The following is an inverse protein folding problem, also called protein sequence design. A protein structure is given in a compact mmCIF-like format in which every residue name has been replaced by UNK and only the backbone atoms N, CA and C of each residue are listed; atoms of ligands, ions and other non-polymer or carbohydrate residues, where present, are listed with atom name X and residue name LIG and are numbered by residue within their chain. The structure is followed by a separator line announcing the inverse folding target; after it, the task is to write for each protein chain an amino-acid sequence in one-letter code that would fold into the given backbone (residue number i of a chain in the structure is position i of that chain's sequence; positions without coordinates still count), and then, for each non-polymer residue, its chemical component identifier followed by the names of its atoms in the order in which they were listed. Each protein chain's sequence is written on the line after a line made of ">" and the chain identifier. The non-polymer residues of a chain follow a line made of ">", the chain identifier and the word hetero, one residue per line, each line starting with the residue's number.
data_IF_774792531274
#
_entry.id   IF_774792531274
#
_cell.length_a   1.000
_cell.length_b   1.000
_cell.length_c   1.000
_cell.angle_alpha   90.00
_cell.angle_beta   90.00
_cell.angle_gamma   90.00
#
_symmetry.space_group_name_H-M   'P 1'
#
loop_
_entity.id
_entity.type
_entity.pdbx_description
1 polymer ?
#
# COMPACT_ATOMS: atom_id res chain seq x y z
N UNK A 1 -21.95 10.19 23.33
CA UNK A 1 -20.64 10.41 23.09
C UNK A 1 -20.34 10.56 21.81
N UNK A 2 -20.38 11.53 20.95
CA UNK A 2 -19.50 12.18 20.10
C UNK A 2 -18.17 11.04 20.08
N UNK A 3 -17.94 9.87 19.01
CA UNK A 3 -16.79 9.62 18.53
C UNK A 3 -16.55 10.98 17.75
N UNK A 4 -14.97 11.05 17.72
CA UNK A 4 -14.68 12.23 16.48
C UNK A 4 -14.17 11.44 15.60
N UNK A 5 -15.03 11.32 14.96
CA UNK A 5 -15.95 10.49 13.21
C UNK A 5 -14.71 11.37 12.60
N UNK A 6 -13.31 11.35 11.74
CA UNK A 6 -12.81 11.95 10.34
C UNK A 6 -11.65 12.95 11.31
N UNK A 7 -10.59 12.47 11.72
CA UNK A 7 -9.58 13.03 13.26
C UNK A 7 -8.48 12.94 11.93
N UNK A 8 -8.74 11.72 11.12
CA UNK A 8 -7.17 11.35 9.79
C UNK A 8 -7.84 11.89 9.18
N UNK A 9 -9.10 11.94 8.37
CA UNK A 9 -9.50 12.27 6.99
C UNK A 9 -8.89 12.98 6.46
N UNK A 10 -8.36 14.07 6.61
CA UNK A 10 -8.16 15.09 5.73
C UNK A 10 -6.27 14.89 5.88
N UNK A 11 -5.95 13.69 6.86
CA UNK A 11 -4.65 13.48 6.39
C UNK A 11 -4.37 12.31 5.23
N UNK A 12 -5.24 11.28 5.62
CA UNK A 12 -5.43 10.09 4.12
C UNK A 12 -5.75 10.88 3.20
N UNK A 13 -6.72 12.31 2.90
CA UNK A 13 -6.94 12.78 1.77
C UNK A 13 -5.69 13.23 1.31
N UNK A 14 -4.73 13.71 1.73
CA UNK A 14 -3.47 14.48 1.36
C UNK A 14 -2.51 13.73 0.89
N UNK A 15 -2.61 12.18 1.42
CA UNK A 15 -2.15 11.04 0.59
C UNK A 15 -2.98 9.95 -0.10
N UNK A 16 -4.21 10.03 -0.57
CA UNK A 16 -4.94 9.54 -1.83
C UNK A 16 -4.09 9.57 -2.91
N UNK A 17 -3.42 10.37 -3.36
CA UNK A 17 -2.26 10.04 -4.61
C UNK A 17 -1.01 9.18 -4.31
N UNK A 18 -0.93 8.91 -3.61
CA UNK A 18 0.01 7.91 -2.85
C UNK A 18 -0.62 6.59 -2.63
N UNK A 19 -2.11 6.39 -1.93
CA UNK A 19 -2.51 5.02 -1.81
C UNK A 19 -2.85 4.76 -3.40
N UNK A 20 -3.72 5.45 -3.95
CA UNK A 20 -4.19 5.30 -5.49
C UNK A 20 -2.68 4.68 -6.22
N UNK A 21 -1.26 4.68 -6.50
CA UNK A 21 -0.41 4.54 -6.86
C UNK A 21 0.16 2.96 -6.00
N UNK A 22 0.12 3.09 -4.73
CA UNK A 22 0.76 1.82 -4.01
C UNK A 22 -0.27 0.85 -4.03
N UNK A 23 -1.49 1.06 -4.05
CA UNK A 23 -2.74 0.10 -4.40
C UNK A 23 -2.53 -1.06 -5.71
N UNK A 24 -2.26 0.07 -6.68
CA UNK A 24 -1.92 -0.25 -7.83
C UNK A 24 -0.73 -1.09 -7.97
N UNK A 25 0.29 -0.51 -7.48
CA UNK A 25 1.95 -1.58 -7.26
C UNK A 25 1.30 -3.04 -6.70
N UNK A 26 0.32 -2.67 -5.52
CA UNK A 26 0.28 -3.75 -4.64
C UNK A 26 -0.35 -5.13 -5.18
N UNK A 27 -0.77 -4.35 -6.35
CA UNK A 27 -1.56 -5.73 -7.53
C UNK A 27 -0.39 -6.82 -7.86
N UNK A 28 1.06 -6.02 -7.84
CA UNK A 28 2.06 -6.99 -8.39
C UNK A 28 3.28 -7.25 -7.52
N UNK A 29 3.24 -6.46 -6.41
CA UNK A 29 4.31 -6.32 -5.29
C UNK A 29 3.95 -5.69 -3.95
N UNK A 30 4.55 -6.33 -2.93
CA UNK A 30 3.81 -5.68 -1.41
C UNK A 30 4.74 -4.49 -1.13
N UNK A 31 3.66 -3.39 -1.15
CA UNK A 31 3.60 -2.17 -1.22
C UNK A 31 3.84 -1.85 0.73
N UNK A 32 5.13 -1.02 1.11
CA UNK A 32 5.07 -0.24 2.09
C UNK A 32 5.03 1.15 2.54
N UNK A 33 4.51 2.00 3.05
CA UNK A 33 4.53 3.56 3.10
C UNK A 33 4.96 3.64 4.79
N UNK A 34 5.91 4.52 4.83
CA UNK A 34 6.37 4.73 5.82
C UNK A 34 5.58 6.36 6.58
N UNK A 35 4.87 6.33 7.56
CA UNK A 35 4.22 7.68 7.87
C UNK A 35 5.32 8.24 9.16
N UNK A 36 5.06 8.89 9.05
CA UNK A 36 5.99 10.01 10.35
C UNK A 36 5.33 9.91 11.42
N UNK A 37 5.16 9.88 12.94
CA UNK A 37 4.94 10.03 13.82
C UNK A 37 4.43 11.61 14.51
N UNK A 38 4.72 12.23 13.73
CA UNK A 38 4.09 13.46 13.52
C UNK A 38 2.86 14.03 13.00
N UNK A 39 2.46 13.04 11.80
CA UNK A 39 1.35 13.30 10.88
C UNK A 39 0.46 12.25 11.89
N UNK A 40 0.90 11.26 12.84
CA UNK A 40 -0.21 10.64 12.82
C UNK A 40 -0.33 11.00 14.49
N UNK A 41 0.37 11.55 14.79
CA UNK A 41 0.55 12.33 16.66
C UNK A 41 -0.50 13.35 16.88
N UNK A 42 -0.37 14.29 15.66
CA UNK A 42 -0.60 15.81 15.69
C UNK A 42 -2.03 15.59 15.57
N UNK A 43 -2.72 14.85 15.20
CA UNK A 43 -4.44 14.50 15.17
C UNK A 43 -4.76 13.83 16.57
N UNK A 44 -4.10 12.35 16.77
CA UNK A 44 -4.64 11.50 17.44
C UNK A 44 -4.03 12.16 19.05
N UNK A 45 -5.11 13.08 20.12
CA UNK A 45 -4.49 13.71 20.92
C UNK A 45 -4.43 11.99 22.19
N UNK A 46 -4.31 11.19 21.56
CA UNK A 46 -4.15 9.99 22.28
C UNK A 46 -2.84 9.17 22.96
N UNK A 47 -2.39 9.24 24.04
CA UNK A 47 -0.89 9.32 25.07
C UNK A 47 -0.69 7.22 25.15
N UNK A 48 -1.72 6.60 24.44
CA UNK A 48 -1.63 5.25 24.71
C UNK A 48 -1.88 4.42 23.43
N UNK A 49 -2.52 5.14 22.35
CA UNK A 49 -3.17 4.21 21.17
C UNK A 49 -2.12 3.54 20.45
N UNK A 50 -1.54 2.16 20.72
CA UNK A 50 -1.21 1.32 19.62
C UNK A 50 -1.51 1.89 18.24
N UNK A 51 -1.29 2.49 17.50
CA UNK A 51 -1.50 2.84 16.20
C UNK A 51 -1.91 1.60 15.38
N UNK A 52 -1.33 0.47 15.76
CA UNK A 52 -1.69 -0.77 15.06
C UNK A 52 -3.00 -0.94 14.68
N UNK A 53 -3.29 -0.83 13.66
CA UNK A 53 -4.90 -1.92 12.83
C UNK A 53 -4.67 -2.74 11.76
N UNK A 54 -5.12 -3.48 11.56
CA UNK A 54 -5.19 -4.53 10.25
C UNK A 54 -6.69 -4.48 9.65
N UNK A 55 -7.51 -3.86 8.14
CA UNK A 55 -7.93 -3.18 7.14
C UNK A 55 -7.60 -4.62 6.17
N UNK A 56 -8.83 -5.18 6.45
CA UNK A 56 -8.70 -6.58 5.48
C UNK A 56 -9.97 -6.01 4.22
N UNK A 57 -9.82 -5.59 2.91
CA UNK A 57 -10.59 -5.63 1.96
C UNK A 57 -11.11 -6.18 0.91
N UNK A 58 -12.13 -7.00 0.52
CA UNK A 58 -12.68 -8.01 -0.11
C UNK A 58 -13.76 -7.06 -0.84
N UNK A 59 -13.64 -7.22 -2.61
CA UNK A 59 -14.49 -6.64 -2.88
C UNK A 59 -14.91 -5.03 -2.66
N UNK A 60 -14.59 -4.56 -2.49
CA UNK A 60 -14.46 -2.97 -2.00
C UNK A 60 -15.39 -2.93 -0.37
N UNK A 61 -15.25 -3.98 0.24
CA UNK A 61 -16.20 -4.43 1.41
C UNK A 61 -15.14 -4.81 2.46
N UNK A 62 -15.19 -3.89 3.58
CA UNK A 62 -14.31 -4.14 4.96
C UNK A 62 -14.86 -5.55 4.87
N UNK A 63 -13.52 -6.60 5.43
CA UNK A 63 -13.83 -8.22 6.06
C UNK A 63 -14.01 -7.86 7.62
N UNK A 64 -12.97 -7.30 8.03
CA UNK A 64 -12.15 -7.33 9.38
C UNK A 64 -13.38 -6.17 10.17
N UNK A 65 -12.64 -6.44 11.71
CA UNK A 65 -13.63 -5.37 12.83
C UNK A 65 -12.57 -4.57 12.48
N UNK A 66 -12.93 -2.86 11.97
CA UNK A 66 -12.12 -2.06 12.15
C UNK A 66 -12.92 -1.04 12.83
N UNK A 67 -14.00 -1.17 13.71
CA UNK A 67 -15.00 -0.05 14.87
C UNK A 67 -13.78 0.20 15.67
N UNK A 68 -12.74 -0.23 16.24
CA UNK A 68 -12.30 -0.07 17.15
C UNK A 68 -11.32 0.71 16.93
N UNK A 69 -10.57 0.96 15.82
CA UNK A 69 -9.75 2.22 15.21
C UNK A 69 -10.36 2.71 14.45
N UNK A 70 -10.22 4.22 15.13
CA UNK A 70 -10.42 5.80 14.39
C UNK A 70 -9.59 5.80 13.55
N UNK A 71 -8.19 5.48 13.30
CA UNK A 71 -7.38 5.55 12.03
C UNK A 71 -7.76 4.69 10.67
N UNK A 72 -7.95 3.58 11.04
CA UNK A 72 -8.42 2.68 9.98
C UNK A 72 -9.78 2.72 9.64
N UNK A 73 -10.88 3.31 10.22
CA UNK A 73 -12.24 3.52 9.61
C UNK A 73 -11.98 5.18 9.00
N UNK A 74 -11.93 6.12 9.16
CA UNK A 74 -11.00 7.09 8.23
C UNK A 74 -10.54 7.07 7.32
N UNK A 75 -9.49 5.90 7.26
CA UNK A 75 -8.63 5.43 6.15
C UNK A 75 -9.64 5.11 5.09
N UNK A 76 -10.61 3.66 5.12
CA UNK A 76 -11.13 2.93 4.41
C UNK A 76 -12.58 4.03 4.04
N UNK A 77 -13.20 5.06 4.74
CA UNK A 77 -14.11 5.85 4.48
C UNK A 77 -13.38 7.22 3.04
N UNK A 78 -12.02 7.34 3.24
CA UNK A 78 -11.42 8.25 2.48
C UNK A 78 -11.09 7.36 1.15
N UNK A 79 -10.65 6.28 1.48
CA UNK A 79 -10.40 5.03 0.30
C UNK A 79 -11.71 4.98 -1.15
N UNK A 80 -12.52 4.59 -0.01
CA UNK A 80 -14.04 4.68 -0.70
C UNK A 80 -14.73 5.80 -1.10
N UNK A 81 -14.10 6.88 -0.90
CA UNK A 81 -14.63 8.38 -1.43
C UNK A 81 -14.06 8.15 -2.75
N UNK A 82 -12.92 7.83 -3.30
CA UNK A 82 -12.03 8.41 -4.47
C UNK A 82 -12.95 7.34 -5.64
N UNK A 83 -13.63 7.38 -5.91
CA UNK A 83 -13.94 6.32 -7.47
C UNK A 83 -12.86 5.47 -8.11
N UNK A 84 -11.61 6.02 -8.34
CA UNK A 84 -10.25 5.47 -8.66
C UNK A 84 -9.66 4.67 -7.67
N UNK A 85 -10.15 4.63 -6.28
CA UNK A 85 -9.27 3.27 -5.49
C UNK A 85 -10.61 2.57 -5.23
N UNK A 86 -11.74 2.98 -5.08
CA UNK A 86 -12.99 2.19 -5.05
C UNK A 86 -13.06 0.95 -6.51
N UNK A 87 -12.72 1.44 -7.27
CA UNK A 87 -12.59 1.16 -8.83
C UNK A 87 -11.31 -0.24 -8.58
N UNK A 88 -10.12 -0.24 -7.99
CA UNK A 88 -9.40 -0.64 -8.12
C UNK A 88 -9.41 -1.97 -7.02
N UNK A 89 -10.36 -1.47 -5.74
CA UNK A 89 -10.18 -2.14 -4.46
C UNK A 89 -11.86 -3.23 -4.87
N UNK A 90 -12.78 -3.03 -5.96
CA UNK A 90 -13.36 -3.48 -6.65
C UNK A 90 -12.88 -4.92 -7.00
N UNK A 91 -13.67 -6.48 -7.35
CA UNK A 91 -13.18 -7.59 -7.50
C UNK A 91 -11.02 -7.66 -6.69
N UNK A 92 -11.08 -7.10 -6.25
CA UNK A 92 -9.92 -7.36 -5.67
C UNK A 92 -10.28 -7.45 -4.52
N UNK A 93 -8.41 -7.93 -3.25
CA UNK A 93 -8.35 -8.56 -2.17
C UNK A 93 -7.08 -8.14 -1.70
N UNK A 94 -7.50 -6.60 -0.88
CA UNK A 94 -5.90 -6.25 -0.01
C UNK A 94 -6.42 -5.86 1.48
N UNK A 95 -5.03 -6.26 1.70
CA UNK A 95 -4.69 -5.67 3.04
C UNK A 95 -4.08 -4.80 3.62
N UNK A 96 -4.45 -4.50 4.78
CA UNK A 96 -4.03 -3.16 5.24
C UNK A 96 -3.27 -3.12 6.56
N UNK A 97 -2.12 -3.38 6.79
CA UNK A 97 -1.75 -3.43 8.09
C UNK A 97 -0.70 -2.33 8.13
N UNK A 98 -1.08 -1.51 9.47
CA UNK A 98 -0.30 -0.67 10.11
C UNK A 98 0.18 -0.89 11.81
N UNK A 99 1.47 -1.10 12.20
CA UNK A 99 2.24 -1.13 12.81
C UNK A 99 2.47 -0.64 13.77
N UNK A 100 3.58 -0.14 14.73
CA UNK A 100 3.99 0.55 15.99
C UNK A 100 5.13 1.26 15.67
N UNK A 101 5.65 0.82 14.07
CA UNK A 101 6.63 1.57 13.41
C UNK A 101 6.01 2.46 12.57
N UNK A 102 4.61 3.26 12.73
CA UNK A 102 4.19 3.75 11.69
C UNK A 102 4.36 3.39 10.05
N UNK A 103 4.67 2.22 9.67
CA UNK A 103 4.22 1.87 8.71
C UNK A 103 3.07 0.76 8.13
N UNK A 104 2.46 1.38 7.25
CA UNK A 104 1.40 0.76 6.54
C UNK A 104 1.49 0.07 5.80
N UNK A 105 1.58 -1.12 5.90
CA UNK A 105 2.17 -2.39 4.75
C UNK A 105 0.20 -2.83 3.94
N UNK A 106 0.68 -2.88 2.92
CA UNK A 106 -0.63 -2.86 1.76
C UNK A 106 0.08 -4.26 0.84
N UNK A 107 -0.95 -5.45 0.96
CA UNK A 107 -0.56 -6.89 0.34
C UNK A 107 -1.97 -7.17 -0.81
N UNK A 108 -1.20 -7.71 -1.31
CA UNK A 108 -3.24 -7.93 -2.12
C UNK A 108 -3.11 -9.69 -1.80
N UNK A 109 -4.22 -10.03 -1.71
CA UNK A 109 -4.51 -11.41 -0.97
C UNK A 109 -5.37 -12.46 -2.18
N UNK A 110 -4.96 -11.62 -3.57
CA UNK A 110 -5.56 -12.62 -4.99
C UNK A 110 -4.93 -13.82 -4.68
N UNK A 111 -5.51 -14.91 -4.69
CA UNK A 111 -4.70 -16.35 -5.47
C UNK A 111 -4.31 -15.82 -6.72
N UNK A 112 -2.99 -15.53 -6.39
CA UNK A 112 -1.90 -15.68 -7.76
C UNK A 112 -1.89 -16.85 -8.28
N UNK A 113 -2.32 -17.04 -9.40
CA UNK A 113 -2.17 -17.72 -10.23
C UNK A 113 -0.99 -16.89 -11.45
N UNK A 114 0.54 -17.02 -11.69
CA UNK A 114 1.36 -16.01 -12.15
C UNK A 114 1.58 -14.97 -11.77
N UNK A 115 2.59 -14.55 -10.71
CA UNK A 115 3.67 -13.88 -10.81
C UNK A 115 5.16 -14.16 -10.28
N UNK A 116 5.76 -14.62 -11.37
CA UNK A 116 7.34 -15.08 -11.08
C UNK A 116 7.88 -14.16 -12.13
N UNK A 117 9.12 -13.07 -12.32
CA UNK A 117 9.53 -12.43 -13.28
C UNK A 117 8.81 -11.08 -13.09
N UNK A 118 9.64 -10.11 -12.82
CA UNK A 118 10.95 -9.74 -13.16
C UNK A 118 11.99 -9.29 -12.08
N UNK A 119 12.92 -9.15 -11.70
CA UNK A 119 14.25 -8.61 -11.22
C UNK A 119 14.81 -8.19 -12.46
N UNK A 120 15.14 -6.85 -12.46
CA UNK A 120 15.79 -5.68 -13.34
C UNK A 120 17.49 -6.24 -12.48
N UNK A 121 18.52 -6.93 -12.70
CA UNK A 121 20.01 -6.14 -12.45
C UNK A 121 20.52 -5.92 -13.54
N UNK A 122 20.53 -4.45 -14.09
CA UNK A 122 20.80 -3.74 -14.85
C UNK A 122 22.02 -3.41 -14.69
N UNK A 123 23.38 -4.22 -15.06
CA UNK A 123 24.43 -4.22 -14.83
C UNK A 123 25.68 -4.25 -16.33
N UNK A 124 25.48 -2.88 -17.06
CA UNK A 124 26.23 -2.83 -17.61
C UNK A 124 26.71 -3.17 -19.15
N UNK A 125 26.73 -2.40 -20.48
CA UNK A 125 27.19 -2.39 -21.55
C UNK A 125 28.85 -2.56 -21.07
N UNK A 126 29.73 -3.22 -21.92
CA UNK A 126 30.87 -3.20 -22.85
C UNK A 126 30.50 -4.22 -23.61
N UNK A 127 30.65 -3.57 -25.09
CA UNK A 127 30.60 -3.87 -26.25
C UNK A 127 31.92 -4.09 -26.64
N UNK A 128 32.80 -5.16 -26.97
CA UNK A 128 33.95 -5.08 -27.98
C UNK A 128 33.78 -6.53 -28.86
N UNK A 129 32.91 -6.11 -29.88
CA UNK A 129 33.39 -7.27 -31.22
C UNK A 129 35.04 -7.58 -31.74
N UNK A 130 35.70 -8.86 -31.35
CA UNK A 130 36.43 -9.24 -32.25
C UNK A 130 36.32 -10.67 -32.48
N UNK A 131 35.29 -10.90 -33.47
CA UNK A 131 35.67 -11.83 -34.47
C UNK A 131 36.56 -11.84 -34.87
N UNK A 132 38.06 -13.02 -34.60
CA UNK A 132 38.86 -13.04 -35.93
C UNK A 132 38.90 -14.89 -36.20
N UNK A 133 37.73 -14.54 -37.14
CA UNK A 133 38.07 -16.04 -37.40
C UNK A 133 39.13 -16.54 -38.32
N UNK A 134 39.52 -17.91 -37.63
CA UNK A 134 40.57 -18.73 -38.18
C UNK A 134 40.03 -19.06 -39.66
N UNK A 135 41.34 -18.52 -41.03
CA UNK A 135 41.25 -19.19 -42.18
C UNK A 135 42.92 -19.70 -42.27
N UNK A 136 42.91 -20.55 -42.47
CA UNK A 136 44.31 -21.54 -43.20
C UNK A 136 44.87 -20.52 -44.26
N UNK A 137 46.21 -20.20 -44.38
CA UNK A 137 47.17 -20.84 -45.52
C UNK A 137 48.57 -20.37 -45.50
#
# INVERSE_FOLDING_TARGET
>A
MMTQVNLYYPLWKKYLPVFAIQIKKALTEEQEINFTKSDLHSLGNRNKADYSFSLEIENGKVKNNISGSAVARDLFDVLTSSPKIKDLLQDNHFKFSLGKAYILKIVSLKPQAEQKTEVLTEAELEAEPLVQSETEL
#
